data_IF_244599124482
#
_entry.id   IF_244599124482
#
_cell.length_a   1.000
_cell.length_b   1.000
_cell.length_c   1.000
_cell.angle_alpha   90.00
_cell.angle_beta   90.00
_cell.angle_gamma   90.00
#
_symmetry.space_group_name_H-M   'P 1'
#
loop_
_entity.id
_entity.type
_entity.pdbx_description
1 polymer ?
#
# COMPACT_ATOMS: atom_id res chain seq x y z
N UNK A 1 -38.54 -11.76 -42.12
CA UNK A 1 -37.63 -12.73 -41.31
C UNK A 1 -36.40 -11.89 -41.08
N UNK A 2 -35.65 -11.34 -39.72
CA UNK A 2 -34.24 -10.99 -39.13
C UNK A 2 -34.03 -11.57 -38.28
N UNK A 3 -32.48 -12.76 -38.55
CA UNK A 3 -32.14 -13.27 -37.24
C UNK A 3 -31.91 -12.65 -36.72
N UNK A 4 -32.35 -12.46 -35.69
CA UNK A 4 -31.27 -11.40 -34.49
C UNK A 4 -30.70 -12.91 -33.56
N UNK A 5 -29.47 -12.84 -34.30
CA UNK A 5 -28.53 -13.97 -33.43
C UNK A 5 -28.28 -12.90 -32.09
N UNK A 6 -28.67 -14.34 -30.62
CA UNK A 6 -27.65 -13.97 -30.00
C UNK A 6 -26.72 -13.93 -29.56
N UNK A 7 -26.15 -12.37 -29.71
CA UNK A 7 -24.62 -12.15 -28.50
C UNK A 7 -24.48 -12.50 -27.29
N UNK A 8 -23.80 -14.24 -27.23
CA UNK A 8 -23.66 -15.05 -26.42
C UNK A 8 -22.52 -13.87 -25.87
N UNK A 9 -22.57 -12.86 -25.41
CA UNK A 9 -21.38 -12.28 -24.29
C UNK A 9 -21.00 -12.99 -23.07
N UNK A 10 -19.89 -13.94 -23.71
CA UNK A 10 -19.25 -14.28 -22.95
C UNK A 10 -19.14 -13.98 -21.64
N UNK A 11 -19.25 -13.62 -20.55
CA UNK A 11 -19.03 -12.94 -19.37
C UNK A 11 -18.18 -13.74 -18.54
N UNK A 12 -17.31 -13.14 -19.27
CA UNK A 12 -15.74 -13.72 -18.17
C UNK A 12 -15.90 -13.96 -17.33
N UNK A 13 -15.64 -15.44 -16.74
CA UNK A 13 -16.15 -15.66 -14.72
C UNK A 13 -15.19 -15.20 -15.04
N UNK A 14 -14.86 -14.02 -13.74
CA UNK A 14 -13.82 -13.86 -12.99
C UNK A 14 -12.77 -15.04 -12.33
N UNK A 15 -11.69 -15.46 -13.13
CA UNK A 15 -10.77 -16.43 -11.87
C UNK A 15 -10.59 -15.71 -11.18
N UNK A 16 -11.39 -15.95 -9.83
CA UNK A 16 -10.74 -15.58 -8.76
C UNK A 16 -9.03 -16.23 -8.43
N UNK A 17 -8.10 -15.67 -8.90
CA UNK A 17 -6.96 -16.15 -8.93
C UNK A 17 -6.02 -16.00 -7.21
N UNK A 18 -6.20 -17.60 -7.05
CA UNK A 18 -6.23 -17.96 -5.56
C UNK A 18 -5.49 -16.68 -4.34
N UNK A 19 -6.58 -16.26 -3.84
CA UNK A 19 -6.17 -15.00 -2.69
C UNK A 19 -5.22 -16.21 -2.07
N UNK A 20 -3.74 -15.87 -1.99
CA UNK A 20 -2.94 -16.47 -1.48
C UNK A 20 -3.39 -16.74 0.13
N UNK A 21 -3.15 -17.53 0.62
CA UNK A 21 -3.48 -18.63 1.90
C UNK A 21 -3.22 -17.25 3.30
N UNK A 22 -3.64 -17.32 4.20
CA UNK A 22 -3.78 -16.27 5.02
C UNK A 22 -2.69 -16.31 5.91
N UNK A 23 -2.00 -17.03 6.39
CA UNK A 23 -0.72 -17.73 6.57
C UNK A 23 0.45 -16.74 5.93
N UNK A 24 0.47 -16.75 4.93
CA UNK A 24 1.64 -15.88 3.86
C UNK A 24 1.49 -14.51 3.70
N UNK A 25 0.28 -13.86 3.68
CA UNK A 25 0.06 -12.42 4.11
C UNK A 25 0.38 -11.92 4.99
N UNK A 26 0.95 -10.58 5.12
CA UNK A 26 1.38 -9.88 6.22
C UNK A 26 0.33 -8.58 6.71
N UNK A 27 -0.25 -8.10 7.73
CA UNK A 27 -0.84 -6.84 7.81
C UNK A 27 0.20 -5.85 7.98
N UNK A 28 -0.60 -4.54 7.65
CA UNK A 28 0.28 -3.62 7.40
C UNK A 28 -1.01 -2.31 7.71
N UNK A 29 -0.32 -1.67 8.88
CA UNK A 29 -1.65 -0.30 9.61
C UNK A 29 -1.24 0.94 8.74
N UNK A 30 -1.34 1.26 8.21
CA UNK A 30 -1.34 2.62 7.23
C UNK A 30 -1.57 3.69 8.23
N UNK A 31 -1.04 4.64 8.14
CA UNK A 31 -0.47 5.89 9.02
C UNK A 31 -0.45 7.14 8.21
N UNK A 32 -1.43 8.53 7.81
CA UNK A 32 -0.80 9.64 7.35
C UNK A 32 -0.02 10.38 8.53
N UNK A 33 0.59 11.02 7.45
CA UNK A 33 1.45 12.13 8.47
C UNK A 33 0.60 13.10 8.06
N UNK A 34 0.38 14.31 9.48
CA UNK A 34 -0.27 15.73 8.69
C UNK A 34 0.72 16.38 7.88
N UNK A 35 0.49 17.12 7.13
CA UNK A 35 1.07 18.23 6.20
C UNK A 35 2.11 18.92 7.21
N UNK A 36 1.75 19.53 8.53
CA UNK A 36 2.37 20.37 9.46
C UNK A 36 3.56 19.97 9.67
N UNK A 37 3.70 17.97 9.62
CA UNK A 37 5.16 17.61 10.41
C UNK A 37 5.28 17.57 9.04
N UNK A 38 5.56 17.65 7.89
CA UNK A 38 6.08 17.01 6.61
C UNK A 38 7.10 18.74 6.64
N UNK A 39 8.54 18.22 6.51
CA UNK A 39 9.57 19.27 6.45
C UNK A 39 9.88 19.19 4.85
N UNK A 40 9.07 20.14 4.09
CA UNK A 40 9.34 20.17 2.69
C UNK A 40 10.75 20.57 1.69
N UNK A 41 11.14 21.21 2.15
CA UNK A 41 12.86 21.15 1.91
C UNK A 41 13.71 20.73 2.20
N UNK A 42 13.52 19.56 3.35
CA UNK A 42 14.46 18.48 3.23
C UNK A 42 13.36 17.11 3.37
N UNK A 43 12.26 17.37 2.34
CA UNK A 43 11.76 16.06 2.16
C UNK A 43 11.66 14.82 3.35
N UNK A 44 11.39 15.31 4.57
CA UNK A 44 11.38 14.20 5.66
C UNK A 44 10.42 14.59 6.82
N UNK A 45 10.25 13.69 7.77
CA UNK A 45 9.54 14.17 8.81
C UNK A 45 9.98 13.85 10.04
N UNK A 46 9.90 14.35 11.52
CA UNK A 46 10.99 14.03 12.60
C UNK A 46 9.78 12.59 12.80
N UNK A 47 10.78 11.48 13.80
CA UNK A 47 9.93 10.63 14.26
C UNK A 47 9.18 11.00 15.33
N UNK A 48 9.01 12.28 15.77
CA UNK A 48 8.10 12.67 16.80
C UNK A 48 6.92 12.90 15.94
N UNK A 49 6.69 12.70 14.60
CA UNK A 49 5.49 12.76 13.87
C UNK A 49 4.48 11.82 14.31
N UNK A 50 4.83 10.86 14.69
CA UNK A 50 3.94 9.27 15.28
C UNK A 50 3.15 9.97 15.85
N UNK A 51 3.46 10.78 17.02
CA UNK A 51 1.95 10.88 18.09
C UNK A 51 0.90 11.74 17.24
N UNK A 52 1.36 12.04 16.38
CA UNK A 52 0.23 12.79 15.42
C UNK A 52 -0.74 11.97 14.22
N UNK A 53 0.10 10.93 14.09
CA UNK A 53 -0.58 10.39 12.25
C UNK A 53 -1.97 9.91 12.75
N UNK A 54 -2.70 9.87 11.33
CA UNK A 54 -4.12 9.32 11.84
C UNK A 54 -4.07 8.26 10.99
N UNK A 55 -4.72 7.14 11.43
CA UNK A 55 -4.94 5.84 10.85
C UNK A 55 -5.69 5.87 9.98
N UNK A 56 -5.51 5.23 9.18
CA UNK A 56 -6.31 4.84 7.72
C UNK A 56 -7.02 3.37 7.70
N UNK A 57 -6.24 2.65 8.58
CA UNK A 57 -6.81 1.62 8.34
C UNK A 57 -6.04 0.11 7.99
N UNK A 58 -5.88 -0.74 7.40
CA UNK A 58 -4.66 -1.78 7.08
C UNK A 58 -5.08 -2.71 5.70
N UNK A 59 -3.75 -3.29 5.36
CA UNK A 59 -3.72 -3.75 3.99
C UNK A 59 -3.18 -4.99 4.27
N UNK A 60 -3.89 -5.97 3.95
CA UNK A 60 -3.22 -7.70 3.86
C UNK A 60 -2.56 -7.77 2.62
N UNK A 61 -1.37 -8.34 1.85
CA UNK A 61 -0.56 -8.38 1.10
C UNK A 61 0.90 -9.70 1.35
N UNK A 62 1.10 -10.06 0.08
CA UNK A 62 2.33 -11.08 0.35
C UNK A 62 3.79 -9.88 0.80
N UNK A 63 4.13 -10.44 1.57
CA UNK A 63 5.65 -9.75 1.87
C UNK A 63 6.80 -9.21 0.74
N UNK A 64 6.40 -10.47 -0.01
CA UNK A 64 7.81 -9.85 -1.14
C UNK A 64 6.84 -8.85 -2.40
N UNK A 65 5.64 -8.14 -2.11
CA UNK A 65 4.94 -7.15 -3.13
C UNK A 65 6.15 -6.22 -2.88
N UNK A 66 6.17 -5.36 -3.72
CA UNK A 66 6.93 -4.20 -3.93
C UNK A 66 5.83 -2.70 -3.48
N UNK A 67 6.85 -1.85 -2.80
CA UNK A 67 5.84 -0.29 -2.85
C UNK A 67 5.28 -0.16 -3.87
N UNK A 68 5.28 0.11 -5.30
CA UNK A 68 4.75 0.61 -6.06
C UNK A 68 3.47 -0.33 -6.39
N UNK A 69 3.48 -1.39 -6.11
CA UNK A 69 2.08 -3.11 -6.28
C UNK A 69 1.24 -2.13 -5.40
N UNK A 70 2.37 -1.85 -3.78
CA UNK A 70 1.40 -1.61 -2.66
C UNK A 70 0.28 -0.49 -2.60
N UNK A 71 1.04 0.69 -3.64
CA UNK A 71 -0.26 1.78 -3.87
C UNK A 71 -1.43 0.89 -4.65
N UNK A 72 -1.38 0.33 -5.56
CA UNK A 72 -2.71 -0.41 -6.00
C UNK A 72 -3.55 -1.22 -4.99
N UNK A 73 -2.66 -1.72 -3.92
CA UNK A 73 -3.52 -2.84 -2.86
C UNK A 73 -4.40 -1.58 -2.24
N UNK A 74 -3.64 -0.63 -1.76
CA UNK A 74 -4.54 -0.11 -0.68
C UNK A 74 -5.36 0.78 -1.10
N UNK A 75 -5.85 1.29 -2.09
CA UNK A 75 -7.22 1.71 -3.33
C UNK A 75 -7.98 0.29 -3.92
N UNK A 76 -7.02 -0.68 -3.99
CA UNK A 76 -8.12 -2.25 -3.81
C UNK A 76 -8.48 -2.38 -2.11
N UNK A 77 -7.84 -2.15 -1.44
CA UNK A 77 -8.46 -2.47 -0.16
C UNK A 77 -9.61 -1.59 0.51
N UNK A 78 -8.92 -0.33 0.70
CA UNK A 78 -9.44 0.73 1.38
C UNK A 78 -10.44 1.39 0.71
N UNK A 79 -10.37 1.47 -0.46
CA UNK A 79 -11.28 2.03 -1.60
C UNK A 79 -10.21 3.93 -1.95
N UNK A 80 -10.83 4.03 -3.65
CA UNK A 80 -9.73 5.29 -3.36
C UNK A 80 -10.33 6.68 -2.55
N UNK A 81 -11.29 6.77 -1.96
CA UNK A 81 -11.41 7.83 -0.94
C UNK A 81 -10.21 8.11 0.05
N UNK A 82 -9.96 6.80 0.58
CA UNK A 82 -9.55 6.62 1.88
C UNK A 82 -7.80 7.60 2.29
N UNK A 83 -7.54 7.59 1.00
CA UNK A 83 -5.97 7.82 1.44
C UNK A 83 -5.86 9.27 0.17
N UNK A 84 -5.39 10.09 0.67
CA UNK A 84 -4.98 11.19 -0.18
C UNK A 84 -4.60 10.53 -2.18
N UNK A 85 -5.06 11.13 -2.56
CA UNK A 85 -4.27 11.17 -4.63
C UNK A 85 -3.51 10.89 -4.67
N UNK A 86 -2.27 11.81 -3.96
CA UNK A 86 -0.90 12.15 -3.91
C UNK A 86 -0.48 11.70 -2.57
N UNK A 87 0.22 10.66 -2.66
CA UNK A 87 1.14 10.87 -1.26
C UNK A 87 2.45 10.07 -1.43
N UNK A 88 3.49 10.10 -0.53
CA UNK A 88 5.06 9.52 -0.66
C UNK A 88 4.89 8.25 -0.05
N UNK A 89 5.84 7.39 0.09
CA UNK A 89 5.82 6.48 1.52
C UNK A 89 6.98 7.30 2.09
N UNK A 90 6.90 6.43 3.05
CA UNK A 90 7.79 7.26 3.86
C UNK A 90 8.74 5.74 4.82
N UNK A 91 10.12 6.07 5.20
CA UNK A 91 10.94 5.12 5.70
C UNK A 91 11.30 5.68 6.91
N UNK A 92 11.53 4.96 8.21
CA UNK A 92 12.60 5.58 9.28
C UNK A 92 13.90 5.18 8.70
N UNK A 93 14.71 6.40 8.38
CA UNK A 93 16.46 6.29 8.76
C UNK A 93 17.03 7.42 9.92
N UNK A 94 17.54 6.44 10.59
CA UNK A 94 17.63 7.00 12.11
C UNK A 94 16.37 8.09 13.04
N UNK A 95 16.52 9.31 13.37
CA UNK A 95 15.57 10.54 13.79
C UNK A 95 15.00 10.74 13.21
N UNK A 96 14.30 10.16 11.63
CA UNK A 96 13.50 10.89 10.65
C UNK A 96 13.06 9.68 9.65
N UNK A 97 11.64 10.21 9.53
CA UNK A 97 11.05 9.40 8.08
C UNK A 97 11.35 10.33 7.07
N UNK A 98 11.78 9.09 6.08
CA UNK A 98 12.14 9.81 5.15
C UNK A 98 11.79 9.54 3.57
N UNK A 99 11.80 10.43 2.98
CA UNK A 99 10.69 9.93 1.63
C UNK A 99 10.98 8.93 0.80
N UNK A 100 10.66 7.93 0.47
CA UNK A 100 10.66 6.72 -0.63
C UNK A 100 10.58 7.43 -2.30
N UNK A 101 11.59 7.66 -2.73
CA UNK A 101 11.20 8.21 -3.93
C UNK A 101 10.96 6.55 -5.07
N UNK A 102 10.35 7.27 -6.44
CA UNK A 102 9.68 5.94 -7.18
C UNK A 102 10.69 5.17 -7.30
N UNK A 103 11.72 5.09 -7.56
CA UNK A 103 12.73 3.96 -8.47
C UNK A 103 12.77 3.16 -6.67
N UNK A 104 13.11 3.88 -6.06
CA UNK A 104 13.03 2.96 -4.51
C UNK A 104 11.45 2.12 -3.90
N UNK A 105 10.70 2.24 -4.88
CA UNK A 105 9.40 2.08 -4.77
C UNK A 105 9.31 0.76 -5.61
N UNK A 106 9.99 1.03 -6.64
CA UNK A 106 10.05 -0.29 -7.43
C UNK A 106 11.00 -1.70 -6.80
N UNK A 107 11.77 -1.09 -5.97
CA UNK A 107 12.92 -1.96 -5.54
C UNK A 107 12.89 -2.80 -4.16
N UNK A 108 11.76 -1.91 -3.18
CA UNK A 108 11.73 -2.18 -1.62
C UNK A 108 10.50 -2.87 -2.07
N UNK A 109 10.79 -4.16 -0.61
CA UNK A 109 9.64 -5.22 -0.76
C UNK A 109 8.89 -4.45 0.55
N UNK A 110 7.43 -5.22 0.78
CA UNK A 110 6.60 -4.47 1.83
C UNK A 110 7.45 -5.49 3.32
N UNK A 111 8.19 -6.14 3.32
CA UNK A 111 8.70 -6.70 4.22
C UNK A 111 9.74 -6.09 4.88
N UNK A 112 10.00 -4.99 4.17
CA UNK A 112 11.03 -4.21 4.89
C UNK A 112 10.20 -3.11 6.10
N UNK A 113 8.92 -3.47 6.00
CA UNK A 113 8.32 -2.12 6.96
C UNK A 113 7.29 -3.30 7.82
N UNK A 114 7.65 -4.39 8.11
CA UNK A 114 7.42 -5.11 8.95
C UNK A 114 8.41 -5.42 9.93
N UNK A 115 7.72 -5.29 11.19
CA UNK A 115 8.88 -5.65 12.54
C UNK A 115 9.82 -6.57 12.00
N UNK A 116 11.11 -6.91 13.05
CA UNK A 116 12.19 -8.31 12.65
C UNK A 116 11.07 -9.15 13.25
N UNK A 117 10.73 -9.96 12.38
CA UNK A 117 10.34 -11.42 13.36
C UNK A 117 11.17 -11.86 14.52
N UNK A 118 11.29 -11.84 15.53
CA UNK A 118 11.92 -12.47 16.19
C UNK A 118 11.94 -13.88 15.93
N UNK A 119 12.94 -14.72 15.61
CA UNK A 119 13.07 -16.39 15.39
C UNK A 119 13.25 -16.78 17.23
N UNK A 120 11.69 -16.56 17.91
CA UNK A 120 11.45 -17.26 19.17
C UNK A 120 11.83 -19.03 18.56
#
# INVERSE_FOLDING_TARGET
MVDVNPVNEEIEEFQENERPPSEQLVELHLYLVPKEKWLEKRKLAKNQAVDHTISVGFVRVLPQTHLSDLRKEINRQLGIDSVPQTFVFLRSVGRNFTQVRPKQEMEMKVKNYVPPFVSI
#
